data_IF_858595530217
#
_entry.id   IF_858595530217
#
_cell.length_a   1.000
_cell.length_b   1.000
_cell.length_c   1.000
_cell.angle_alpha   90.00
_cell.angle_beta   90.00
_cell.angle_gamma   90.00
#
_symmetry.space_group_name_H-M   'P 1'
#
loop_
_entity.id
_entity.type
_entity.pdbx_description
1 polymer ?
#
# COMPACT_ATOMS: atom_id res chain seq x y z
N UNK A 1 7.47 -13.72 13.79
CA UNK A 1 8.64 -12.87 13.13
C UNK A 1 9.16 -11.47 13.49
N UNK A 2 10.34 -10.99 13.71
CA UNK A 2 11.05 -9.93 14.18
C UNK A 2 9.97 -8.68 13.37
N UNK A 3 9.81 -9.26 12.18
CA UNK A 3 9.26 -7.75 11.20
C UNK A 3 7.75 -8.43 10.16
N UNK A 4 7.40 -7.56 10.04
CA UNK A 4 6.27 -7.86 9.03
C UNK A 4 6.10 -6.27 8.27
N UNK A 5 5.59 -6.64 6.88
CA UNK A 5 5.68 -5.83 5.61
C UNK A 5 4.12 -5.81 5.54
N UNK A 6 3.47 -4.81 5.63
CA UNK A 6 2.04 -4.20 4.97
C UNK A 6 2.19 -3.29 3.83
N UNK A 7 1.64 -3.71 2.96
CA UNK A 7 1.14 -3.60 1.14
C UNK A 7 0.37 -2.69 1.62
N UNK A 8 0.01 -1.07 1.27
CA UNK A 8 -0.73 -0.54 1.67
C UNK A 8 -2.30 -0.45 0.58
N UNK A 9 -1.66 -0.90 -0.53
CA UNK A 9 -2.59 -1.19 -2.23
C UNK A 9 -3.91 -1.83 -1.19
N UNK A 10 -3.56 -2.82 -0.12
CA UNK A 10 -4.45 -3.59 0.89
C UNK A 10 -6.02 -2.45 1.17
N UNK A 11 -5.14 -1.15 1.57
CA UNK A 11 -6.55 -0.16 2.23
C UNK A 11 -6.97 0.54 0.72
N UNK A 12 -6.82 0.18 -0.49
CA UNK A 12 -7.84 0.91 -1.46
C UNK A 12 -9.30 0.99 -1.20
N UNK A 13 -10.02 1.82 -0.95
CA UNK A 13 -11.52 1.76 -1.42
C UNK A 13 -12.02 1.06 -2.20
N UNK A 14 -11.82 1.23 -3.41
CA UNK A 14 -12.38 0.57 -4.91
C UNK A 14 -11.24 -0.40 -4.94
N UNK A 15 -11.67 -1.42 -5.78
CA UNK A 15 -11.29 -2.74 -6.68
C UNK A 15 -10.76 -1.90 -8.17
N UNK A 16 -10.06 -3.00 -8.58
CA UNK A 16 -10.28 -2.51 -10.24
C UNK A 16 -11.10 -1.95 -11.12
N UNK A 17 -11.85 -2.70 -11.18
CA UNK A 17 -13.18 -2.20 -12.09
C UNK A 17 -14.27 -0.98 -11.18
N UNK A 18 -14.03 -0.93 -9.85
CA UNK A 18 -14.65 0.37 -9.24
C UNK A 18 -13.95 1.47 -9.53
N UNK A 19 -12.40 1.16 -9.64
CA UNK A 19 -11.80 2.56 -10.31
C UNK A 19 -11.95 2.55 -11.32
N UNK A 20 -12.37 1.84 -12.07
CA UNK A 20 -12.34 2.27 -14.12
C UNK A 20 -13.93 3.12 -13.77
N UNK A 21 -14.58 2.70 -12.63
CA UNK A 21 -16.32 3.17 -12.77
C UNK A 21 -15.90 4.87 -12.05
N UNK A 22 -15.31 5.21 -10.80
CA UNK A 22 -14.79 6.05 -10.29
C UNK A 22 -13.80 7.26 -11.58
N UNK A 23 -13.13 6.73 -12.79
CA UNK A 23 -12.12 7.15 -13.32
C UNK A 23 -10.48 7.74 -12.69
N UNK A 24 -10.58 7.40 -11.12
CA UNK A 24 -9.56 7.62 -10.53
C UNK A 24 -8.81 6.84 -10.47
N UNK A 25 -7.23 7.04 -10.33
CA UNK A 25 -6.11 6.01 -10.36
C UNK A 25 -6.11 5.75 -9.06
N UNK A 26 -5.01 4.29 -8.60
CA UNK A 26 -4.36 4.25 -7.53
C UNK A 26 -4.29 5.21 -6.62
N UNK A 27 -3.34 6.22 -7.32
CA UNK A 27 -2.16 7.10 -7.34
C UNK A 27 -3.10 8.50 -6.23
N UNK A 28 -4.99 8.51 -6.99
CA UNK A 28 -5.13 9.22 -5.86
C UNK A 28 -5.95 8.80 -4.58
N UNK A 29 -5.44 9.98 -3.82
CA UNK A 29 -6.13 10.00 -1.94
C UNK A 29 -7.45 9.49 -2.20
N UNK A 30 -7.78 9.62 -2.95
CA UNK A 30 -9.82 9.63 -2.73
C UNK A 30 -10.34 8.25 -2.89
N UNK A 31 -8.79 7.04 -3.53
CA UNK A 31 -9.13 5.75 -3.80
C UNK A 31 -8.57 5.16 -2.57
N UNK A 32 -8.00 5.51 -1.19
CA UNK A 32 -7.36 4.75 -0.31
C UNK A 32 -8.46 5.18 0.97
N UNK A 33 -9.15 4.10 1.99
CA UNK A 33 -9.39 4.02 3.08
C UNK A 33 -8.13 4.60 4.12
N UNK A 34 -8.17 5.50 4.28
CA UNK A 34 -6.92 6.46 5.51
C UNK A 34 -7.68 6.04 7.34
N UNK A 35 -9.19 6.10 7.24
CA UNK A 35 -9.24 5.54 8.50
C UNK A 35 -8.91 4.21 8.79
N UNK A 36 -9.38 3.29 7.80
CA UNK A 36 -9.15 1.95 8.34
C UNK A 36 -8.01 1.93 8.58
N UNK A 37 -6.72 2.10 7.44
CA UNK A 37 -5.86 2.30 7.63
C UNK A 37 -5.21 3.05 8.98
N UNK A 38 -5.44 3.88 9.45
CA UNK A 38 -5.49 5.08 10.98
C UNK A 38 -5.60 3.90 11.77
N UNK A 39 -6.77 3.18 12.15
CA UNK A 39 -6.78 2.63 13.09
C UNK A 39 -6.57 1.34 13.35
N UNK A 40 -6.05 0.54 11.98
CA UNK A 40 -4.92 -0.94 12.07
C UNK A 40 -3.90 -0.58 12.09
N UNK A 41 -3.11 0.50 11.53
CA UNK A 41 -1.73 1.14 12.48
C UNK A 41 -1.54 1.07 13.56
N UNK A 42 -2.95 1.70 14.51
CA UNK A 42 -2.90 2.24 15.46
C UNK A 42 -2.88 1.41 16.57
N UNK A 43 -3.78 0.27 15.92
CA UNK A 43 -4.15 -0.83 16.81
C UNK A 43 -2.94 -1.87 17.06
N UNK A 44 -1.70 -1.87 15.70
CA UNK A 44 -0.73 -2.77 15.77
C UNK A 44 0.14 -2.13 16.89
N UNK A 45 0.35 -0.85 16.62
CA UNK A 45 1.64 0.04 17.51
C UNK A 45 1.25 -0.38 18.80
N UNK A 46 0.05 -0.45 19.23
CA UNK A 46 -0.67 -0.90 20.77
C UNK A 46 -0.42 -2.06 21.13
N UNK A 47 -0.37 -2.84 20.43
CA UNK A 47 0.12 -4.75 20.27
C UNK A 47 -0.97 -5.61 20.34
N UNK A 48 -2.34 -4.96 19.31
CA UNK A 48 -3.47 -5.69 19.02
C UNK A 48 -2.77 -6.30 17.63
N UNK A 49 -3.51 -7.16 17.97
CA UNK A 49 -4.13 -7.71 16.36
C UNK A 49 -5.41 -7.35 15.39
N UNK A 50 -4.63 -7.73 14.07
CA UNK A 50 -5.92 -6.52 13.08
C UNK A 50 -6.36 -7.92 11.79
N UNK A 51 -7.91 -7.52 11.55
CA UNK A 51 -8.24 -8.37 10.54
C UNK A 51 -7.87 -7.64 8.99
N UNK A 52 -6.84 -7.86 8.27
CA UNK A 52 -6.32 -6.80 7.43
C UNK A 52 -6.68 -7.17 5.72
N UNK A 53 -7.71 -6.38 5.07
CA UNK A 53 -8.30 -6.67 3.85
C UNK A 53 -6.71 -7.46 3.19
N UNK A 54 -6.97 -7.76 2.07
CA UNK A 54 -6.08 -8.21 0.98
C UNK A 54 -6.48 -7.84 -0.88
N UNK A 55 -5.64 -7.11 -0.99
CA UNK A 55 -6.08 -6.23 -2.57
C UNK A 55 -4.79 -7.72 -3.28
N UNK A 56 -6.05 -8.18 -3.93
CA UNK A 56 -5.52 -9.15 -4.62
C UNK A 56 -4.70 -8.76 -6.06
N UNK A 57 -2.98 -8.66 -6.32
CA UNK A 57 -2.76 -7.56 -7.42
C UNK A 57 -3.38 -8.53 -9.31
N UNK A 58 -3.60 -9.98 -8.96
CA UNK A 58 -3.83 -10.95 -10.09
C UNK A 58 -4.97 -10.68 -10.36
N UNK A 59 -5.80 -10.74 -9.57
CA UNK A 59 -7.36 -10.96 -9.88
C UNK A 59 -8.17 -9.15 -9.86
N UNK A 60 -7.24 -8.05 -9.03
CA UNK A 60 -8.04 -6.68 -9.26
C UNK A 60 -9.18 -6.74 -8.20
N UNK A 61 -9.25 -7.50 -7.01
CA UNK A 61 -10.42 -7.82 -6.10
C UNK A 61 -9.84 -8.03 -4.87
N UNK A 62 -10.14 -7.71 -3.81
CA UNK A 62 -10.27 -8.16 -2.11
C UNK A 62 -10.83 -9.27 -1.89
N UNK A 63 -9.35 -9.77 -1.69
CA UNK A 63 -10.22 -11.18 -0.86
C UNK A 63 -10.38 -11.24 0.33
N UNK A 64 -10.67 -12.17 1.14
CA UNK A 64 -11.19 -12.09 2.46
C UNK A 64 -9.71 -11.79 3.46
N UNK A 65 -9.78 -11.00 4.15
CA UNK A 65 -9.31 -10.60 5.28
C UNK A 65 -8.20 -11.51 5.78
N UNK A 66 -7.21 -11.36 6.14
CA UNK A 66 -6.00 -11.51 6.90
C UNK A 66 -5.61 -11.07 8.31
N UNK A 67 -5.28 -12.23 9.52
CA UNK A 67 -5.24 -11.94 10.62
C UNK A 67 -3.52 -11.46 10.93
N UNK A 68 -3.47 -10.20 11.02
CA UNK A 68 -2.19 -9.75 11.36
C UNK A 68 -1.69 -9.46 12.75
N UNK A 69 -0.81 -10.18 13.33
CA UNK A 69 -0.33 -9.65 14.84
C UNK A 69 0.76 -8.67 14.92
N UNK A 70 1.00 -7.89 16.02
CA UNK A 70 1.79 -7.06 16.12
C UNK A 70 3.02 -7.33 16.09
N UNK A 71 3.72 -7.30 15.43
CA UNK A 71 5.41 -7.35 14.89
C UNK A 71 6.44 -6.14 15.95
N UNK A 72 7.57 -6.81 16.54
CA UNK A 72 8.26 -6.10 16.99
C UNK A 72 8.58 -4.66 15.82
N UNK A 73 9.13 -5.13 14.70
CA UNK A 73 9.12 -3.95 13.43
C UNK A 73 7.87 -3.84 12.48
N UNK A 74 6.94 -3.11 11.95
CA UNK A 74 6.03 -3.10 11.75
C UNK A 74 6.60 -1.88 10.36
N UNK A 75 6.40 -2.47 8.50
CA UNK A 75 7.12 -1.84 7.67
C UNK A 75 5.66 -1.35 6.84
N UNK A 76 5.31 -0.38 6.68
CA UNK A 76 4.29 0.58 6.22
C UNK A 76 4.92 0.59 4.33
N UNK A 77 4.27 0.09 3.22
CA UNK A 77 5.11 0.42 2.06
C UNK A 77 4.03 0.76 1.05
N UNK A 78 3.91 1.66 0.22
CA UNK A 78 3.59 2.00 -0.97
C UNK A 78 3.15 3.31 -1.48
N UNK A 79 2.11 3.28 -2.01
CA UNK A 79 2.21 4.88 -2.79
C UNK A 79 2.12 5.64 -1.50
N UNK A 80 1.04 5.57 -0.19
CA UNK A 80 0.80 6.68 0.10
C UNK A 80 0.87 6.32 2.13
N UNK A 81 2.04 6.10 2.79
CA UNK A 81 2.25 6.04 3.84
C UNK A 81 2.26 7.04 4.78
N UNK A 82 2.51 8.18 4.27
CA UNK A 82 2.77 9.48 4.73
C UNK A 82 1.70 10.60 4.10
N UNK A 83 0.80 10.29 3.51
CA UNK A 83 -0.46 10.99 3.49
C UNK A 83 -1.50 11.63 4.03
N UNK A 84 -2.04 10.35 5.09
CA UNK A 84 -3.01 11.02 6.12
C UNK A 84 -1.65 11.95 6.96
N UNK A 85 -1.66 12.52 8.02
CA UNK A 85 -1.18 12.70 9.33
C UNK A 85 -1.59 11.88 10.32
N UNK A 86 -2.58 11.67 10.52
CA UNK A 86 -2.07 10.47 11.64
C UNK A 86 -1.58 9.38 11.81
N UNK A 87 -1.53 9.19 10.32
CA UNK A 87 -0.85 7.88 10.44
C UNK A 87 0.63 8.30 9.59
N UNK A 88 1.31 9.17 9.35
CA UNK A 88 2.25 9.89 9.23
C UNK A 88 3.09 10.25 11.13
N UNK A 89 2.32 10.90 11.76
CA UNK A 89 2.33 10.50 13.59
C UNK A 89 3.22 9.40 13.85
N UNK A 90 2.84 8.26 13.41
CA UNK A 90 2.68 7.40 14.20
C UNK A 90 4.16 6.48 13.73
N UNK A 91 4.89 7.03 12.58
CA UNK A 91 6.18 6.46 12.14
C UNK A 91 7.53 7.17 13.28
N UNK A 92 8.70 5.95 13.58
CA UNK A 92 9.35 6.00 14.49
C UNK A 92 10.52 6.34 13.26
N UNK A 93 10.20 5.73 11.94
CA UNK A 93 11.59 6.31 10.90
C UNK A 93 10.93 6.62 9.52
N UNK A 94 11.27 7.41 8.67
CA UNK A 94 10.46 7.21 7.09
C UNK A 94 11.41 7.35 6.19
N UNK A 95 10.95 6.89 5.26
CA UNK A 95 11.90 6.36 4.18
C UNK A 95 11.19 6.92 2.80
N UNK A 96 11.50 7.88 1.86
CA UNK A 96 10.83 7.92 1.21
C UNK A 96 12.20 8.15 -0.25
N UNK A 97 11.35 6.64 -1.33
CA UNK A 97 11.95 6.51 -2.70
C UNK A 97 12.35 7.25 -4.07
N UNK A 98 12.64 8.70 -4.05
CA UNK A 98 12.63 9.51 -5.33
C UNK A 98 13.35 9.40 -5.91
N UNK A 99 12.62 8.37 -7.37
CA UNK A 99 13.40 7.92 -8.57
C UNK A 99 13.07 9.08 -9.85
N UNK A 100 14.28 10.10 -10.08
CA UNK A 100 13.82 10.46 -11.19
C UNK A 100 12.93 10.37 -12.41
N UNK A 101 12.16 11.22 -13.42
CA UNK A 101 11.49 10.30 -14.84
C UNK A 101 12.00 9.76 -15.29
N UNK A 102 13.48 10.19 -16.10
CA UNK A 102 14.83 9.55 -16.86
C UNK A 102 14.96 8.41 -16.36
N UNK A 103 15.53 8.16 -15.11
CA UNK A 103 15.42 6.62 -14.94
C UNK A 103 13.84 5.87 -14.63
N UNK A 104 12.99 6.38 -14.40
CA UNK A 104 11.69 5.52 -14.37
C UNK A 104 11.48 5.11 -16.00
N UNK A 105 11.60 5.88 -16.64
CA UNK A 105 11.60 5.90 -17.99
C UNK A 105 12.80 5.10 -18.53
N UNK A 106 13.63 4.70 -18.32
CA UNK A 106 14.55 4.15 -18.31
C UNK A 106 14.54 2.44 -18.29
N UNK A 107 14.61 2.56 -17.11
CA UNK A 107 14.11 1.60 -16.14
C UNK A 107 12.96 0.65 -16.96
N UNK A 108 11.65 1.68 -17.23
CA UNK A 108 10.46 1.04 -17.76
C UNK A 108 10.72 0.22 -19.05
N UNK A 109 11.57 1.24 -19.90
CA UNK A 109 11.88 0.64 -21.54
C UNK A 109 13.03 -0.98 -21.24
N UNK A 110 13.87 -0.94 -20.44
CA UNK A 110 14.76 -1.60 -20.53
C UNK A 110 14.29 -3.28 -19.79
N UNK A 111 12.79 -3.21 -18.61
CA UNK A 111 12.53 -4.58 -18.70
C UNK A 111 11.05 -5.19 -19.49
N UNK A 112 10.79 -3.92 -20.18
CA UNK A 112 9.86 -3.87 -21.04
C UNK A 112 9.97 -4.42 -22.40
N UNK A 113 11.36 -4.36 -22.98
CA UNK A 113 12.18 -4.81 -23.63
C UNK A 113 12.56 -6.16 -23.63
N UNK A 114 13.11 -6.63 -22.64
CA UNK A 114 13.28 -7.97 -21.96
C UNK A 114 12.18 -8.94 -21.68
N UNK A 115 10.92 -8.98 -20.99
CA UNK A 115 10.04 -9.65 -20.96
C UNK A 115 8.60 -9.45 -21.92
N UNK A 116 8.55 -8.26 -22.37
CA UNK A 116 7.35 -8.34 -23.18
C UNK A 116 7.35 -8.20 -24.90
N UNK A 117 8.74 -8.13 -25.07
CA UNK A 117 8.88 -7.97 -26.78
C UNK A 117 8.29 -6.63 -27.31
N UNK A 118 8.72 -5.54 -26.31
CA UNK A 118 8.52 -4.31 -27.51
C UNK A 118 9.42 -3.37 -26.72
#
# INVERSE_FOLDING_TARGET
>A
DTTTVLCLDDYHLNDRQGRKESGLTALNLAEQDFDLMYEQVKALKEGKSVEKPIYNHVTGVFDPAEKIESPSILILEGLHPFADERVREMFDFKIYLDISDDVKFAWKIQRDMAERGH
#
